data_IF_909997900906
#
_entry.id   IF_909997900906
#
_cell.length_a   1.000
_cell.length_b   1.000
_cell.length_c   1.000
_cell.angle_alpha   90.00
_cell.angle_beta   90.00
_cell.angle_gamma   90.00
#
_symmetry.space_group_name_H-M   'P 1'
#
loop_
_entity.id
_entity.type
_entity.pdbx_description
1 polymer ?
#
# COMPACT_ATOMS: atom_id res chain seq x y z
N UNK A 1 -40.80 40.57 -0.86
CA UNK A 1 -39.76 40.23 -0.51
C UNK A 1 -38.44 40.08 0.29
N UNK A 2 -38.40 38.97 0.70
CA UNK A 2 -37.54 38.64 1.68
C UNK A 2 -36.43 37.49 0.93
N UNK A 3 -34.85 38.22 1.62
CA UNK A 3 -33.91 37.44 1.36
C UNK A 3 -33.64 36.69 2.05
N UNK A 4 -32.85 35.19 2.16
CA UNK A 4 -33.11 33.97 2.86
C UNK A 4 -31.67 33.90 2.81
N UNK A 5 -30.68 33.82 3.28
CA UNK A 5 -29.29 33.76 3.40
C UNK A 5 -28.67 32.17 3.24
N UNK A 6 -28.13 32.29 2.28
CA UNK A 6 -27.00 30.42 2.13
C UNK A 6 -26.01 30.27 2.93
N UNK A 7 -26.09 29.40 3.80
CA UNK A 7 -25.35 28.82 4.55
C UNK A 7 -24.86 27.92 3.98
N UNK A 8 -24.01 27.90 2.93
CA UNK A 8 -23.57 26.60 2.57
C UNK A 8 -22.18 26.06 3.35
N UNK A 9 -22.94 25.10 4.55
CA UNK A 9 -22.01 23.88 4.95
C UNK A 9 -22.06 23.11 3.96
N UNK A 10 -20.74 22.81 3.63
CA UNK A 10 -20.02 21.31 2.74
C UNK A 10 -20.08 20.14 3.81
N UNK A 11 -21.16 19.34 3.37
CA UNK A 11 -21.04 17.77 4.36
C UNK A 11 -19.64 17.31 3.91
N UNK A 12 -18.76 17.32 5.09
CA UNK A 12 -17.60 16.36 5.10
C UNK A 12 -17.91 14.85 4.71
N UNK A 13 -17.45 14.33 3.72
CA UNK A 13 -18.03 13.56 2.77
C UNK A 13 -17.41 12.07 3.66
N UNK A 14 -18.43 11.54 4.59
CA UNK A 14 -17.57 10.69 5.00
C UNK A 14 -17.58 9.27 4.35
N UNK A 15 -16.56 8.89 4.01
CA UNK A 15 -16.32 7.76 2.69
C UNK A 15 -16.47 6.31 3.72
N UNK A 16 -17.75 6.26 4.05
CA UNK A 16 -18.34 5.10 3.77
C UNK A 16 -18.51 4.37 2.76
N UNK A 17 -17.75 3.97 1.75
CA UNK A 17 -17.86 3.45 0.72
C UNK A 17 -18.36 1.93 0.77
N UNK A 18 -19.74 1.68 0.42
CA UNK A 18 -20.23 0.13 0.50
C UNK A 18 -19.34 -0.74 0.08
N UNK A 19 -18.54 -1.57 0.98
CA UNK A 19 -18.20 -2.38 0.31
C UNK A 19 -18.26 -3.77 0.65
N UNK A 20 -18.28 -4.38 -0.43
CA UNK A 20 -19.17 -5.95 -0.87
C UNK A 20 -18.50 -6.88 0.33
N UNK A 21 -19.24 -7.73 0.94
CA UNK A 21 -19.02 -9.06 1.67
C UNK A 21 -17.63 -9.59 1.59
N UNK A 22 -17.61 -10.03 0.54
CA UNK A 22 -15.95 -10.17 0.07
C UNK A 22 -14.62 -9.42 0.32
N UNK A 23 -15.30 -8.43 0.28
CA UNK A 23 -14.18 -7.00 0.38
C UNK A 23 -14.09 -7.14 1.94
N UNK A 24 -15.05 -7.37 2.88
CA UNK A 24 -14.39 -7.21 4.31
C UNK A 24 -14.14 -8.79 4.82
N UNK A 25 -13.97 -9.36 4.06
CA UNK A 25 -13.40 -10.61 4.54
C UNK A 25 -11.96 -11.44 4.45
N UNK A 26 -11.28 -10.13 3.70
CA UNK A 26 -9.75 -10.14 3.25
C UNK A 26 -9.20 -9.58 4.06
N UNK A 27 -9.70 -8.11 4.75
CA UNK A 27 -9.18 -7.11 5.65
C UNK A 27 -9.10 -7.76 6.86
N UNK A 28 -11.26 -8.40 7.37
CA UNK A 28 -10.86 -9.26 8.66
C UNK A 28 -9.06 -9.76 8.54
N UNK A 29 -8.85 -11.06 7.57
CA UNK A 29 -7.80 -11.46 7.53
C UNK A 29 -6.47 -10.86 7.98
N UNK A 30 -6.17 -9.53 7.20
CA UNK A 30 -5.47 -8.64 7.38
C UNK A 30 -4.85 -8.81 8.69
N UNK A 31 -6.32 -7.92 9.19
CA UNK A 31 -6.29 -7.57 11.10
C UNK A 31 -6.15 -8.55 11.58
N UNK A 32 -6.44 -9.94 11.64
CA UNK A 32 -6.37 -11.30 12.27
C UNK A 32 -4.69 -11.28 12.46
N UNK A 33 -4.27 -11.59 11.41
CA UNK A 33 -2.98 -11.32 10.52
C UNK A 33 -2.34 -10.18 11.85
N UNK A 34 -2.58 -9.46 11.65
CA UNK A 34 -1.57 -8.02 12.36
C UNK A 34 -1.53 -8.61 13.89
N UNK A 35 -3.21 -9.08 14.06
CA UNK A 35 -2.87 -9.39 15.89
C UNK A 35 -2.23 -10.66 16.13
N UNK A 36 -2.10 -11.52 15.35
CA UNK A 36 -1.22 -13.04 15.58
C UNK A 36 0.10 -12.78 15.79
N UNK A 37 0.59 -11.73 14.42
CA UNK A 37 2.32 -11.62 13.87
C UNK A 37 3.32 -10.17 14.42
N UNK A 38 1.84 -9.11 14.97
CA UNK A 38 2.75 -7.74 15.54
C UNK A 38 1.63 -7.56 16.56
N UNK A 39 1.61 -7.84 17.70
CA UNK A 39 0.54 -7.91 18.75
C UNK A 39 0.91 -6.53 19.37
N UNK A 40 2.48 -6.35 19.05
CA UNK A 40 3.14 -5.26 20.18
C UNK A 40 2.05 -3.58 19.73
N UNK A 41 2.76 -3.73 18.31
CA UNK A 41 2.22 -2.67 17.06
C UNK A 41 0.56 -2.50 17.07
N UNK A 42 -0.02 -3.94 17.30
CA UNK A 42 -1.46 -3.86 17.23
C UNK A 42 -2.20 -3.43 18.35
N UNK A 43 -1.50 -3.60 19.19
CA UNK A 43 -2.00 -3.10 20.79
C UNK A 43 -2.29 -1.86 20.60
N UNK A 44 -0.84 -0.80 20.28
CA UNK A 44 -0.79 0.71 20.05
C UNK A 44 -1.61 1.39 19.55
N UNK A 45 -2.20 0.51 18.15
CA UNK A 45 -2.69 1.22 17.07
C UNK A 45 -4.31 1.34 17.23
N UNK A 46 -4.96 0.21 18.33
CA UNK A 46 -5.88 -0.51 18.30
C UNK A 46 -6.77 0.19 19.85
N UNK A 47 -5.84 1.09 20.62
CA UNK A 47 -5.79 1.94 21.78
C UNK A 47 -7.66 2.71 21.85
N UNK A 48 -7.85 3.04 20.72
CA UNK A 48 -9.08 4.07 20.43
C UNK A 48 -10.41 2.72 20.83
N UNK A 49 -11.05 2.81 21.88
CA UNK A 49 -12.20 1.96 22.54
C UNK A 49 -13.45 0.98 21.56
N UNK A 50 -13.66 1.38 20.15
CA UNK A 50 -14.15 0.90 19.28
C UNK A 50 -13.54 0.40 17.89
N UNK A 51 -12.81 0.17 18.19
CA UNK A 51 -11.73 0.00 16.63
C UNK A 51 -11.78 -1.40 16.19
N UNK A 52 -13.24 -1.61 15.66
CA UNK A 52 -13.39 -3.31 15.38
C UNK A 52 -13.37 -3.52 13.66
N UNK A 53 -12.43 -3.93 13.66
CA UNK A 53 -11.92 -4.36 11.75
C UNK A 53 -10.96 -3.02 11.15
N UNK A 54 -9.96 -3.54 10.07
CA UNK A 54 -9.13 -3.31 9.66
C UNK A 54 -8.98 -1.84 9.38
N UNK A 55 -10.17 -1.11 8.64
CA UNK A 55 -10.07 0.34 8.87
C UNK A 55 -10.39 1.19 9.79
N UNK A 56 -10.34 0.54 10.83
CA UNK A 56 -11.04 1.45 12.10
C UNK A 56 -9.31 1.07 12.85
N UNK A 57 -8.77 0.29 12.14
CA UNK A 57 -7.16 0.86 13.08
C UNK A 57 -6.59 1.82 12.80
N UNK A 58 -6.22 2.70 13.59
CA UNK A 58 -5.40 4.30 13.78
C UNK A 58 -4.43 3.64 12.96
N UNK A 59 -4.44 4.98 11.50
CA UNK A 59 -3.04 4.31 10.96
C UNK A 59 -3.43 3.15 9.61
N UNK A 60 -4.20 2.69 9.63
CA UNK A 60 -4.70 1.59 8.61
C UNK A 60 -4.63 2.39 6.84
N UNK A 61 -4.44 3.12 6.52
CA UNK A 61 -4.13 3.89 5.62
C UNK A 61 -2.50 4.28 5.16
N UNK A 62 -1.84 3.93 6.26
CA UNK A 62 0.13 4.01 6.17
C UNK A 62 0.15 2.50 6.45
N UNK A 63 -0.48 1.60 6.60
CA UNK A 63 -0.10 -0.07 6.61
C UNK A 63 1.11 -0.48 6.06
N UNK A 64 1.16 -0.12 4.88
CA UNK A 64 2.04 -0.40 3.98
C UNK A 64 2.90 1.17 3.35
N UNK A 65 4.32 1.22 3.80
CA UNK A 65 5.30 1.96 3.53
C UNK A 65 5.11 2.66 2.25
N UNK A 66 5.75 3.96 2.03
CA UNK A 66 5.83 4.69 2.46
C UNK A 66 4.96 6.29 3.30
N UNK A 67 3.59 5.77 2.51
CA UNK A 67 2.38 6.30 2.93
C UNK A 67 1.22 5.74 2.26
N UNK A 68 1.51 3.88 1.61
CA UNK A 68 0.59 3.89 0.78
C UNK A 68 -0.83 2.96 1.85
N UNK A 69 -1.81 4.24 1.00
CA UNK A 69 -3.25 3.00 1.30
C UNK A 69 -3.42 2.19 0.89
N UNK A 70 -4.04 0.76 1.34
CA UNK A 70 -4.38 -0.51 0.47
C UNK A 70 -5.28 -0.29 -0.31
N UNK A 71 -5.95 -0.93 -1.14
CA UNK A 71 -6.64 -0.68 -1.52
C UNK A 71 -7.65 -1.98 -1.98
N UNK A 72 -9.28 -1.88 -1.82
CA UNK A 72 -9.95 -2.60 -1.68
C UNK A 72 -10.26 -3.41 -3.68
N UNK A 73 -10.02 -4.84 -3.45
CA UNK A 73 -10.30 -5.04 -4.85
C UNK A 73 -10.98 -4.45 -5.78
N UNK A 74 -12.04 -4.03 -5.76
CA UNK A 74 -12.82 -2.93 -6.30
C UNK A 74 -12.17 -2.29 -6.82
N UNK A 75 -11.53 -1.03 -5.83
CA UNK A 75 -10.59 -0.03 -6.16
C UNK A 75 -9.07 -0.74 -6.87
N UNK A 76 -8.62 -1.56 -6.58
CA UNK A 76 -7.85 -2.14 -7.47
C UNK A 76 -8.14 -2.26 -8.44
N UNK A 77 -9.35 -3.07 -9.23
CA UNK A 77 -9.70 -3.22 -10.42
C UNK A 77 -9.97 -2.16 -11.05
N UNK A 78 -10.58 -1.28 -10.16
CA UNK A 78 -10.92 0.26 -11.13
C UNK A 78 -10.01 1.33 -11.58
N UNK A 79 -8.69 1.13 -10.91
CA UNK A 79 -7.24 1.76 -10.81
C UNK A 79 -6.93 1.27 -12.21
N UNK A 80 -6.49 -0.14 -12.07
CA UNK A 80 -6.10 -0.72 -13.48
C UNK A 80 -6.45 -0.77 -14.50
N UNK A 81 -8.14 -0.31 -14.53
CA UNK A 81 -8.74 -0.05 -15.59
C UNK A 81 -8.51 1.27 -15.89
N UNK A 82 -8.65 2.38 -15.58
CA UNK A 82 -8.16 3.58 -15.54
C UNK A 82 -6.86 3.71 -16.14
N UNK A 83 -6.13 3.09 -15.57
CA UNK A 83 -4.53 3.32 -15.86
C UNK A 83 -3.77 2.61 -16.95
N UNK A 84 -4.40 1.38 -17.39
CA UNK A 84 -4.17 0.41 -18.69
C UNK A 84 -5.04 1.20 -19.94
N UNK A 85 -4.14 1.62 -20.83
CA UNK A 85 -5.30 1.85 -22.33
C UNK A 85 -5.04 0.50 -23.02
N UNK A 86 -5.68 -0.02 -24.52
CA UNK A 86 -6.32 -0.82 -24.91
C UNK A 86 -5.16 -1.54 -25.89
N UNK A 87 -3.67 -0.63 -26.08
CA UNK A 87 -2.85 -0.92 -26.77
C UNK A 87 -1.39 -1.09 -26.11
N UNK A 88 -1.15 -0.94 -24.67
CA UNK A 88 -0.03 -1.00 -24.00
C UNK A 88 0.31 -2.59 -23.41
N UNK A 89 1.44 -3.15 -24.61
CA UNK A 89 2.56 -4.42 -24.02
C UNK A 89 3.63 -4.05 -24.16
N UNK A 90 4.26 -4.13 -22.88
CA UNK A 90 5.22 -4.85 -22.67
C UNK A 90 5.97 -6.26 -22.50
N UNK A 91 6.57 -6.53 -23.84
CA UNK A 91 6.85 -8.02 -23.88
C UNK A 91 7.62 -8.71 -22.68
N UNK A 92 8.31 -7.40 -21.46
CA UNK A 92 9.67 -7.30 -20.92
C UNK A 92 8.73 -8.61 -19.79
N UNK A 93 9.45 -9.74 -18.97
CA UNK A 93 8.91 -10.74 -17.56
C UNK A 93 8.75 -9.44 -16.72
N UNK A 94 8.11 -9.99 -15.41
CA UNK A 94 8.04 -9.49 -14.48
C UNK A 94 9.20 -9.18 -13.93
N UNK A 95 9.05 -8.25 -13.30
CA UNK A 95 10.78 -7.96 -11.92
C UNK A 95 11.26 -6.92 -13.05
N UNK A 96 11.09 -6.72 -14.06
CA UNK A 96 11.97 -5.85 -15.35
C UNK A 96 11.26 -4.52 -15.43
N UNK A 97 11.88 -3.22 -15.48
CA UNK A 97 11.37 -2.00 -15.67
C UNK A 97 10.03 -1.94 -16.34
N UNK A 98 9.03 -0.96 -16.59
CA UNK A 98 8.25 -0.76 -17.42
C UNK A 98 8.05 0.93 -17.50
N UNK A 99 8.06 1.74 -18.85
CA UNK A 99 7.83 3.00 -18.64
C UNK A 99 6.43 3.38 -18.71
N UNK A 100 4.87 2.41 -18.94
CA UNK A 100 4.01 2.45 -18.49
C UNK A 100 3.37 1.46 -17.56
N UNK A 101 1.61 1.70 -17.57
CA UNK A 101 1.14 1.13 -16.50
C UNK A 101 0.41 -0.12 -16.87
N UNK A 102 1.24 -0.92 -16.87
CA UNK A 102 0.33 -2.80 -17.68
C UNK A 102 -0.82 -3.16 -16.90
N UNK A 103 -1.41 -4.18 -18.17
CA UNK A 103 -2.62 -4.26 -17.53
C UNK A 103 -2.57 -5.40 -16.66
N UNK A 104 -1.10 -6.09 -16.87
CA UNK A 104 -0.59 -7.14 -15.70
C UNK A 104 -0.30 -6.95 -14.42
N UNK A 105 -0.26 -5.43 -14.13
CA UNK A 105 0.30 -4.87 -12.80
C UNK A 105 -1.12 -5.03 -11.81
N UNK A 106 -1.16 -5.26 -10.77
CA UNK A 106 -2.26 -5.10 -9.80
C UNK A 106 -2.02 -4.79 -8.61
N UNK A 107 -2.36 -2.83 -8.86
CA UNK A 107 -2.38 -2.49 -7.91
C UNK A 107 -2.53 -2.69 -6.49
N UNK A 108 -2.17 -3.31 -5.56
CA UNK A 108 -2.45 -3.52 -3.92
C UNK A 108 -2.50 -2.34 -2.76
N UNK A 109 -1.98 -1.05 -3.30
CA UNK A 109 -2.15 0.18 -2.34
C UNK A 109 -1.75 1.59 -3.69
N UNK A 110 -1.96 2.53 -2.80
CA UNK A 110 -2.14 3.73 -3.61
C UNK A 110 -1.41 5.06 -2.44
N UNK A 111 -0.94 6.15 -2.70
CA UNK A 111 -0.82 7.13 -2.29
C UNK A 111 -1.49 8.46 -2.41
N UNK A 112 -2.47 8.05 -3.32
CA UNK A 112 -3.82 9.15 -3.89
C UNK A 112 -3.02 10.42 -4.56
N UNK A 113 -1.86 10.29 -5.06
CA UNK A 113 -0.93 11.28 -6.27
C UNK A 113 -0.77 10.56 -7.50
N UNK A 114 -0.84 9.21 -7.34
CA UNK A 114 -1.00 8.54 -8.43
C UNK A 114 -0.22 7.12 -8.80
N UNK A 115 0.65 7.41 -8.20
CA UNK A 115 1.46 5.93 -7.47
C UNK A 115 0.64 4.64 -6.46
N UNK A 116 1.94 3.54 -7.25
CA UNK A 116 0.91 2.31 -6.34
C UNK A 116 2.08 1.49 -6.24
N UNK A 117 2.06 0.82 -5.01
CA UNK A 117 2.60 -0.53 -4.81
C UNK A 117 1.64 -1.48 -5.90
N UNK A 118 2.18 -2.20 -6.40
CA UNK A 118 1.27 -3.69 -7.44
C UNK A 118 2.36 -5.45 -7.19
N UNK A 119 1.40 -5.62 -7.26
CA UNK A 119 2.02 -7.13 -8.20
C UNK A 119 2.06 -7.31 -9.68
N UNK A 120 3.33 -7.76 -9.84
CA UNK A 120 3.38 -7.97 -11.53
C UNK A 120 3.11 -9.17 -11.74
N UNK A 121 2.14 -9.47 -12.19
CA UNK A 121 1.67 -10.72 -12.81
C UNK A 121 2.11 -10.61 -14.62
N UNK A 122 2.77 -10.33 -14.79
CA UNK A 122 3.66 -10.48 -16.23
C UNK A 122 4.29 -11.78 -16.22
N UNK A 123 4.52 -12.54 -17.22
CA UNK A 123 5.24 -13.88 -17.06
C UNK A 123 6.50 -13.54 -16.99
N UNK A 124 7.15 -14.97 -16.19
CA UNK A 124 8.09 -15.36 -15.61
C UNK A 124 8.41 -15.72 -14.45
N UNK A 125 9.90 -15.64 -13.74
CA UNK A 125 10.31 -16.37 -12.95
C UNK A 125 10.21 -15.29 -11.70
N UNK A 126 9.61 -13.95 -11.72
CA UNK A 126 9.13 -13.15 -10.39
C UNK A 126 7.94 -12.74 -11.19
N UNK A 127 6.74 -13.50 -11.72
CA UNK A 127 5.50 -13.41 -11.29
C UNK A 127 5.11 -13.38 -10.12
N UNK A 128 4.29 -12.28 -9.61
CA UNK A 128 3.61 -12.28 -8.23
C UNK A 128 4.85 -11.67 -7.31
N UNK A 129 5.81 -10.78 -7.67
CA UNK A 129 6.53 -9.78 -7.35
C UNK A 129 5.88 -8.27 -7.09
N UNK A 130 6.23 -7.58 -6.01
CA UNK A 130 5.86 -6.56 -5.68
C UNK A 130 6.77 -5.86 -6.34
N UNK A 131 6.26 -4.22 -6.79
CA UNK A 131 7.16 -3.56 -7.68
C UNK A 131 6.20 -1.73 -7.46
N UNK A 132 6.68 -1.00 -7.25
CA UNK A 132 6.71 0.25 -7.26
C UNK A 132 6.34 0.97 -8.99
N UNK A 133 4.91 1.77 -8.76
CA UNK A 133 4.94 2.40 -9.91
C UNK A 133 5.09 3.58 -9.80
N UNK A 134 5.82 4.49 -10.34
CA UNK A 134 6.01 6.16 -9.91
C UNK A 134 4.99 6.89 -11.21
N UNK A 135 4.15 7.71 -11.26
CA UNK A 135 3.47 8.27 -12.35
C UNK A 135 4.16 9.03 -13.46
N UNK A 136 5.57 9.61 -12.94
CA UNK A 136 6.18 10.60 -13.59
C UNK A 136 7.41 9.23 -14.04
N UNK A 137 8.18 8.30 -13.45
CA UNK A 137 8.99 8.11 -14.19
C UNK A 137 8.51 6.35 -13.94
N UNK A 138 7.31 5.90 -13.89
CA UNK A 138 7.08 4.11 -14.01
C UNK A 138 7.64 3.75 -13.16
N UNK A 139 7.70 2.72 -13.68
CA UNK A 139 8.26 1.23 -12.52
C UNK A 139 9.51 0.72 -12.66
N UNK A 140 10.56 1.81 -12.41
CA UNK A 140 12.27 1.55 -12.37
C UNK A 140 12.63 0.97 -11.73
N UNK A 141 12.76 1.09 -10.25
CA UNK A 141 13.28 0.60 -9.47
C UNK A 141 13.34 -1.45 -9.08
N UNK A 142 14.48 -1.36 -8.55
CA UNK A 142 14.30 -3.43 -8.19
C UNK A 142 13.22 -3.51 -7.57
N UNK A 143 12.62 -5.00 -7.60
CA UNK A 143 11.49 -5.28 -7.26
C UNK A 143 11.83 -4.66 -5.17
N UNK A 144 10.26 -4.60 -4.80
CA UNK A 144 9.85 -4.30 -3.68
C UNK A 144 10.35 -5.58 -2.12
N UNK A 145 9.31 -6.63 -2.54
CA UNK A 145 9.35 -7.80 -2.31
C UNK A 145 9.21 -8.61 -3.18
N UNK A 146 9.79 -9.95 -3.34
CA UNK A 146 9.28 -11.52 -4.09
C UNK A 146 8.10 -11.77 -4.05
N UNK A 147 7.36 -11.28 -3.32
CA UNK A 147 5.81 -12.34 -3.05
C UNK A 147 5.23 -11.54 -2.47
N UNK A 148 3.66 -11.12 -2.25
CA UNK A 148 2.72 -10.62 -1.32
C UNK A 148 3.16 -10.92 0.23
N UNK A 149 3.23 -12.42 0.43
CA UNK A 149 3.18 -13.19 1.63
C UNK A 149 5.03 -12.52 2.09
N UNK A 150 5.86 -12.43 1.40
CA UNK A 150 6.84 -11.54 1.84
C UNK A 150 6.84 -10.19 2.25
N UNK A 151 6.14 -9.40 1.71
CA UNK A 151 5.90 -8.35 1.82
C UNK A 151 5.16 -7.83 3.29
N UNK A 152 4.08 -8.83 3.55
CA UNK A 152 3.42 -8.99 4.96
C UNK A 152 4.48 -9.18 5.71
N UNK A 153 5.14 -10.03 5.66
CA UNK A 153 5.81 -10.84 6.58
C UNK A 153 6.90 -9.87 7.23
N UNK A 154 7.45 -8.86 6.06
CA UNK A 154 8.32 -7.54 5.87
C UNK A 154 8.05 -6.72 6.89
N UNK A 155 6.78 -6.57 6.42
CA UNK A 155 5.84 -5.38 7.35
C UNK A 155 5.95 -5.54 8.68
N UNK A 156 5.36 -6.84 9.07
CA UNK A 156 4.80 -7.53 10.17
C UNK A 156 6.28 -7.54 11.30
N UNK A 157 7.03 -8.15 10.84
CA UNK A 157 8.69 -8.00 11.46
C UNK A 157 8.88 -6.71 12.33
N UNK A 158 8.93 -6.14 11.10
CA UNK A 158 8.89 -4.47 11.17
C UNK A 158 8.25 -3.97 12.19
N UNK A 159 7.17 -3.62 12.31
CA UNK A 159 5.92 -3.42 13.00
C UNK A 159 6.38 -4.06 14.42
N UNK A 160 6.57 -5.05 15.04
CA UNK A 160 6.49 -6.16 15.95
C UNK A 160 7.85 -5.58 16.87
N UNK A 161 8.93 -5.42 15.73
CA UNK A 161 10.76 -5.63 16.18
C UNK A 161 11.16 -3.62 16.62
N UNK A 162 10.15 -2.90 15.20
CA UNK A 162 11.09 -1.71 15.00
C UNK A 162 11.72 -1.81 14.73
N UNK A 163 12.33 -2.60 13.50
CA UNK A 163 13.66 -3.09 12.68
C UNK A 163 13.28 -2.38 11.58
N UNK A 164 14.24 -1.47 10.37
CA UNK A 164 13.73 -1.27 9.15
C UNK A 164 12.78 -2.69 8.50
N UNK A 165 11.62 -2.18 7.90
CA UNK A 165 11.13 -3.00 6.56
C UNK A 165 12.12 -2.58 5.21
N UNK A 166 11.98 -2.76 4.07
CA UNK A 166 12.78 -3.18 3.05
C UNK A 166 14.19 -3.24 2.17
N UNK A 167 14.76 -3.86 3.64
CA UNK A 167 15.99 -4.06 3.66
C UNK A 167 16.65 -4.98 2.44
N UNK A 168 16.37 -5.68 2.11
CA UNK A 168 16.43 -6.84 0.92
C UNK A 168 16.31 -5.91 -0.08
N UNK A 169 15.14 -4.77 -0.84
CA UNK A 169 15.30 -3.99 -1.57
C UNK A 169 16.40 -2.93 -1.67
N UNK A 170 16.50 -2.15 -0.74
CA UNK A 170 17.85 -1.35 -0.60
C UNK A 170 19.03 -1.87 -0.79
N UNK A 171 18.83 -3.38 -0.23
CA UNK A 171 20.71 -3.81 -0.89
C UNK A 171 20.27 -4.02 -2.43
N UNK A 172 19.35 -4.32 -3.13
CA UNK A 172 19.51 -4.98 -4.39
C UNK A 172 19.37 -3.53 -5.37
N UNK A 173 18.82 -2.01 -4.72
CA UNK A 173 18.86 -0.84 -5.59
C UNK A 173 20.22 -0.29 -5.19
N UNK A 174 21.17 -0.39 -4.00
CA UNK A 174 22.26 -0.19 -4.29
C UNK A 174 23.21 -0.50 -5.27
N UNK A 175 23.14 -2.24 -5.13
CA UNK A 175 23.84 -2.66 -6.22
C UNK A 175 24.12 -2.37 -7.35
N UNK A 176 22.47 -1.36 -8.07
CA UNK A 176 22.77 -1.05 -8.94
C UNK A 176 22.38 0.66 -8.92
N UNK A 177 23.08 0.82 -8.12
CA UNK A 177 23.65 2.31 -7.74
C UNK A 177 22.08 3.89 -7.41
N UNK A 178 21.34 3.16 -7.08
CA UNK A 178 19.89 3.64 -6.62
C UNK A 178 20.40 3.76 -4.97
N UNK A 179 20.42 5.48 -4.55
CA UNK A 179 19.30 5.84 -3.30
C UNK A 179 18.46 5.80 -3.17
N UNK A 180 18.18 4.65 -1.97
CA UNK A 180 16.85 4.47 -1.38
C UNK A 180 16.92 4.12 0.01
N UNK A 181 15.66 4.40 0.49
CA UNK A 181 15.84 4.79 1.95
C UNK A 181 14.80 3.66 2.26
N UNK A 182 15.14 2.73 3.74
CA UNK A 182 14.45 1.87 4.54
C UNK A 182 13.65 2.39 5.41
N UNK A 183 12.47 2.02 5.86
CA UNK A 183 11.41 2.48 6.86
C UNK A 183 11.55 1.90 8.35
N UNK A 184 11.39 2.83 9.19
CA UNK A 184 11.18 2.20 10.84
C UNK A 184 9.88 2.60 10.76
N UNK A 185 9.10 1.72 11.79
CA UNK A 185 7.67 2.11 12.24
C UNK A 185 7.61 3.04 13.60
N UNK A 186 6.63 4.03 13.06
CA UNK A 186 6.50 4.78 14.53
C UNK A 186 4.88 5.49 14.78
N UNK A 187 4.57 4.64 16.25
CA UNK A 187 3.45 4.95 16.31
C UNK A 187 3.17 6.62 17.29
N UNK A 188 2.68 6.83 16.71
CA UNK A 188 2.17 8.78 18.17
C UNK A 188 0.89 8.68 17.84
N UNK A 189 0.21 9.08 19.31
CA UNK A 189 -1.14 9.63 19.62
C UNK A 189 -2.19 8.52 18.41
N UNK A 190 -1.48 7.17 18.65
CA UNK A 190 -2.47 6.13 17.92
C UNK A 190 -2.33 5.86 16.42
N UNK A 191 -1.35 6.89 15.85
CA UNK A 191 -1.52 6.76 14.58
C UNK A 191 -0.09 6.30 14.00
N UNK A 192 -0.63 4.84 12.92
CA UNK A 192 1.31 4.50 12.52
C UNK A 192 1.92 5.41 11.63
N UNK A 193 2.81 5.53 11.18
CA UNK A 193 3.71 6.40 10.33
C UNK A 193 5.09 5.30 10.15
N UNK A 194 5.62 5.82 9.10
CA UNK A 194 7.16 5.33 8.96
C UNK A 194 8.21 6.29 8.61
N UNK A 195 8.54 6.10 8.77
CA UNK A 195 9.88 7.13 9.36
C UNK A 195 11.33 6.86 8.55
N UNK A 196 11.59 7.52 7.38
CA UNK A 196 12.99 7.15 6.47
C UNK A 196 14.44 6.77 7.57
N UNK A 197 14.89 5.83 7.45
CA UNK A 197 16.25 5.87 7.61
C UNK A 197 16.96 5.33 6.54
N UNK A 198 18.51 6.34 6.89
CA UNK A 198 19.32 6.06 5.85
C UNK A 198 19.91 4.52 6.15
N UNK A 199 19.82 3.88 5.18
CA UNK A 199 20.42 2.42 5.37
C UNK A 199 21.86 2.19 5.16
#
# INVERSE_FOLDING_TARGET
MMWGGRTSGHPMVRHDDDMTESGLQWWERIHNWLRDNAPRTFDQITAAPDADGFWHLAGAGNLIPTAYTPLSSENSNRERIRKTTRFQVEAEPAGTTSGIFLGEFVPVAADGMGDYVFVDERQGRASGCIREWDVDEGSRLPTLWPSLDSMLTDIARSLETGEPVLQEHAKAARAKFFKVSVYVPEVRDGMLSWQPVRA
#
